data_IF_148257748815
#
_entry.id   IF_148257748815
#
_cell.length_a   1.000
_cell.length_b   1.000
_cell.length_c   1.000
_cell.angle_alpha   90.00
_cell.angle_beta   90.00
_cell.angle_gamma   90.00
#
_symmetry.space_group_name_H-M   'P 1'
#
loop_
_entity.id
_entity.type
_entity.pdbx_description
1 polymer ?
#
# COMPACT_ATOMS: atom_id res chain seq x y z
N UNK A 1 53.80 20.27 -3.57
CA UNK A 1 53.30 19.22 -3.49
C UNK A 1 52.78 18.13 -2.26
N UNK A 2 52.49 18.64 -1.73
CA UNK A 2 51.71 18.32 -0.30
C UNK A 2 50.05 18.84 -0.54
N UNK A 3 49.68 20.00 -1.21
CA UNK A 3 48.25 20.24 -1.82
C UNK A 3 47.95 19.48 -2.84
N UNK A 4 47.72 19.09 -3.49
CA UNK A 4 47.60 18.24 -4.44
C UNK A 4 47.33 16.64 -3.97
N UNK A 5 47.90 16.23 -2.98
CA UNK A 5 47.90 15.19 -2.07
C UNK A 5 46.61 14.95 -1.36
N UNK A 6 46.39 15.89 -0.68
CA UNK A 6 45.17 16.68 0.07
C UNK A 6 44.11 16.45 -0.83
N UNK A 7 44.02 16.84 -1.88
CA UNK A 7 42.79 17.13 -2.47
C UNK A 7 42.19 15.61 -3.01
N UNK A 8 43.34 15.40 -3.70
CA UNK A 8 42.86 13.81 -4.61
C UNK A 8 42.31 13.05 -3.32
N UNK A 9 42.98 13.37 -2.12
CA UNK A 9 42.40 12.45 -0.57
C UNK A 9 41.15 12.41 -0.67
N UNK A 10 40.82 13.97 -0.26
CA UNK A 10 39.22 14.30 -0.13
C UNK A 10 38.11 14.26 -0.87
N UNK A 11 38.57 14.15 -2.43
CA UNK A 11 37.52 13.49 -3.41
C UNK A 11 36.87 12.06 -3.68
N UNK A 12 38.16 11.32 -3.25
CA UNK A 12 38.25 9.60 -3.05
C UNK A 12 36.93 8.95 -1.94
N UNK A 13 36.60 10.04 -0.94
CA UNK A 13 36.54 9.91 0.42
C UNK A 13 35.53 9.82 0.20
N UNK A 14 34.99 11.52 -0.84
CA UNK A 14 33.63 11.90 -1.01
C UNK A 14 32.69 10.57 -1.71
N UNK A 15 33.30 9.64 -2.99
CA UNK A 15 32.65 9.02 -3.51
C UNK A 15 32.24 7.72 -2.82
N UNK A 16 32.99 7.28 -1.55
CA UNK A 16 32.67 6.61 -1.05
C UNK A 16 31.33 6.39 -0.16
N UNK A 17 30.62 7.41 0.31
CA UNK A 17 30.04 7.79 0.67
C UNK A 17 28.58 7.96 -0.18
N UNK A 18 28.42 7.60 -1.45
CA UNK A 18 27.46 7.23 -2.31
C UNK A 18 26.99 6.20 -1.80
N UNK A 19 27.59 4.76 -1.69
CA UNK A 19 27.55 3.72 -2.42
C UNK A 19 26.46 2.60 -1.08
N UNK A 20 25.96 3.65 -0.19
CA UNK A 20 25.19 3.33 0.91
C UNK A 20 23.69 3.36 0.68
N UNK A 21 23.38 3.52 -0.75
CA UNK A 21 21.62 4.10 -0.60
C UNK A 21 21.38 2.38 -0.82
N UNK A 22 20.67 1.71 0.54
CA UNK A 22 19.99 0.14 0.82
C UNK A 22 18.71 0.40 -0.26
N UNK A 23 18.72 -0.11 -1.32
CA UNK A 23 17.77 0.01 -2.18
C UNK A 23 16.80 -1.13 -1.86
N UNK A 24 15.61 -0.54 -1.26
CA UNK A 24 14.54 -1.30 -0.60
C UNK A 24 13.95 -1.42 -2.31
N UNK A 25 13.29 -2.83 -2.72
CA UNK A 25 12.75 -2.98 -3.76
C UNK A 25 11.38 -3.36 -3.02
N UNK A 26 10.10 -3.32 -3.30
CA UNK A 26 9.22 -3.43 -2.55
C UNK A 26 7.88 -3.60 -3.63
N UNK A 27 6.93 -4.61 -4.02
CA UNK A 27 5.87 -5.06 -4.79
C UNK A 27 5.53 -5.66 -3.59
N UNK A 28 3.86 -5.41 -4.34
CA UNK A 28 2.35 -6.00 -3.81
C UNK A 28 2.22 -7.33 -4.51
N UNK A 29 1.79 -8.60 -3.41
CA UNK A 29 1.50 -9.61 -4.37
C UNK A 29 1.03 -9.89 -5.16
N UNK A 30 1.06 -10.29 -6.17
CA UNK A 30 -0.28 -10.34 -7.71
C UNK A 30 -1.03 -11.81 -7.32
N UNK A 31 -0.91 -12.76 -6.27
CA UNK A 31 -1.60 -13.78 -6.33
C UNK A 31 -2.70 -13.54 -5.44
N UNK A 32 -2.86 -12.33 -4.74
CA UNK A 32 -3.94 -11.49 -3.73
C UNK A 32 -4.87 -10.63 -4.80
N UNK A 33 -4.57 -10.34 -6.06
CA UNK A 33 -5.49 -9.75 -6.64
C UNK A 33 -6.47 -10.23 -6.85
N UNK A 34 -7.62 -10.09 -7.03
CA UNK A 34 -9.37 -10.06 -7.58
C UNK A 34 -9.92 -9.24 -8.21
N UNK A 35 -9.31 -8.30 -9.22
CA UNK A 35 -9.61 -8.01 -10.06
C UNK A 35 -8.73 -6.47 -10.55
N UNK A 36 -8.98 -5.73 -11.39
CA UNK A 36 -8.36 -4.80 -11.96
C UNK A 36 -9.72 -3.51 -11.90
N UNK A 37 -8.94 -2.12 -12.09
CA UNK A 37 -9.82 -0.56 -11.95
C UNK A 37 -10.43 -0.95 -13.54
N UNK A 38 -9.70 -1.96 -14.54
CA UNK A 38 -10.28 -2.01 -16.15
C UNK A 38 -11.57 -2.35 -15.81
N UNK A 39 -12.01 -3.70 -14.77
CA UNK A 39 -13.60 -4.46 -15.13
C UNK A 39 -14.66 -3.62 -14.09
N UNK A 40 -13.92 -2.70 -13.79
CA UNK A 40 -14.87 -1.76 -13.05
C UNK A 40 -16.11 -0.62 -14.13
N UNK A 41 -17.27 -0.37 -13.73
CA UNK A 41 -17.83 -0.03 -14.83
C UNK A 41 -18.00 1.41 -13.91
N UNK A 42 -17.81 2.50 -14.86
CA UNK A 42 -17.55 3.81 -14.31
C UNK A 42 -19.48 4.39 -14.19
N UNK A 43 -19.63 5.18 -12.66
CA UNK A 43 -21.18 5.73 -12.64
C UNK A 43 -20.51 7.29 -13.17
N UNK A 44 -21.94 7.43 -13.84
CA UNK A 44 -22.05 9.32 -13.82
C UNK A 44 -23.29 9.37 -13.78
N UNK A 45 -22.99 10.53 -12.79
CA UNK A 45 -21.93 10.85 -12.18
C UNK A 45 -21.67 10.15 -11.13
N UNK A 46 -20.54 10.42 -10.80
CA UNK A 46 -19.57 9.39 -9.90
C UNK A 46 -20.47 10.05 -8.25
N UNK A 47 -20.64 8.44 -7.61
CA UNK A 47 -21.28 8.14 -5.95
C UNK A 47 -20.74 9.32 -5.56
N UNK A 48 -20.89 10.45 -4.63
CA UNK A 48 -20.00 10.90 -3.45
C UNK A 48 -20.26 10.34 -2.26
N UNK A 49 -19.15 10.15 -1.81
CA UNK A 49 -18.71 9.06 -0.26
C UNK A 49 -18.09 9.98 0.48
N UNK A 50 -18.37 9.54 1.92
CA UNK A 50 -17.53 9.79 2.99
C UNK A 50 -16.42 8.54 2.88
N UNK A 51 -15.37 8.97 3.17
CA UNK A 51 -14.06 8.16 3.62
C UNK A 51 -13.44 7.95 4.83
N UNK A 52 -13.91 7.00 5.23
CA UNK A 52 -13.65 6.93 6.99
C UNK A 52 -12.57 5.63 6.96
N UNK A 53 -11.05 5.75 7.58
CA UNK A 53 -9.98 5.10 7.54
C UNK A 53 -9.32 4.52 9.04
N UNK A 54 -8.96 3.68 9.70
CA UNK A 54 -8.16 3.76 10.08
C UNK A 54 -7.02 2.17 10.01
N UNK A 55 -5.98 2.56 10.71
CA UNK A 55 -5.15 1.83 10.10
C UNK A 55 -4.43 1.23 11.71
N UNK A 56 -4.21 0.00 11.63
CA UNK A 56 -3.78 -0.70 12.64
C UNK A 56 -2.55 -1.65 12.48
N UNK A 57 -1.78 -1.37 13.25
CA UNK A 57 -0.52 -2.41 13.16
C UNK A 57 -0.93 -3.67 14.55
N UNK A 58 -1.13 -5.03 14.17
CA UNK A 58 -1.53 -6.06 15.19
C UNK A 58 -2.60 -5.34 15.77
N UNK A 59 -3.30 -5.19 15.87
CA UNK A 59 -4.82 -4.29 16.31
C UNK A 59 -4.82 -3.41 16.90
N UNK A 60 -3.13 -2.50 17.06
CA UNK A 60 -3.21 -1.73 17.65
C UNK A 60 -3.62 -0.30 16.64
N UNK A 61 -4.18 0.74 17.25
CA UNK A 61 -4.27 1.79 15.99
C UNK A 61 -2.85 2.57 15.78
N UNK A 62 -2.78 3.08 14.71
CA UNK A 62 -1.69 4.14 14.65
C UNK A 62 -2.43 5.30 13.53
N UNK A 63 -2.40 6.38 14.45
CA UNK A 63 -3.29 7.51 13.66
C UNK A 63 -2.37 7.99 12.50
N UNK A 64 -0.80 8.06 12.81
CA UNK A 64 -0.34 8.75 11.72
C UNK A 64 -0.40 7.92 10.53
N UNK A 65 -0.30 6.63 10.36
CA UNK A 65 -0.82 6.01 9.48
C UNK A 65 -1.94 6.20 8.42
N UNK A 66 -2.97 7.07 9.51
CA UNK A 66 -4.60 7.26 8.87
C UNK A 66 -4.09 7.91 7.40
N UNK A 67 -3.28 9.02 7.88
CA UNK A 67 -3.54 10.18 6.56
C UNK A 67 -3.16 9.19 5.40
N UNK A 68 -2.11 8.62 5.16
CA UNK A 68 -1.24 7.71 4.42
C UNK A 68 -2.43 7.11 3.83
N UNK A 69 -3.16 6.05 4.52
CA UNK A 69 -4.34 4.96 4.35
C UNK A 69 -4.94 6.04 3.18
N UNK A 70 -5.79 6.69 4.06
CA UNK A 70 -7.19 8.07 3.07
C UNK A 70 -6.54 8.36 1.81
N UNK A 71 -5.18 8.36 1.71
CA UNK A 71 -4.71 9.47 0.60
C UNK A 71 -4.51 8.37 -0.30
N UNK A 72 -4.49 6.85 0.23
CA UNK A 72 -4.61 5.68 -1.53
C UNK A 72 -6.09 5.28 -1.39
N UNK A 73 -6.69 5.41 -0.44
CA UNK A 73 -8.10 5.19 -0.50
C UNK A 73 -8.50 5.61 -1.72
N UNK A 74 -8.75 6.91 -1.63
CA UNK A 74 -9.06 8.22 -2.16
C UNK A 74 -8.65 8.48 -3.77
N UNK A 75 -7.61 8.07 -3.96
CA UNK A 75 -6.95 7.55 -5.14
C UNK A 75 -7.60 6.83 -5.76
N UNK A 76 -7.51 5.30 -5.27
CA UNK A 76 -7.71 4.26 -5.55
C UNK A 76 -9.72 4.75 -6.25
N UNK A 77 -10.41 5.01 -5.47
CA UNK A 77 -12.07 5.67 -5.85
C UNK A 77 -11.97 6.86 -6.85
N UNK A 78 -10.94 7.46 -7.16
CA UNK A 78 -10.68 8.46 -8.27
C UNK A 78 -10.49 7.66 -9.53
N UNK A 79 -9.60 7.28 -9.38
CA UNK A 79 -9.50 6.01 -10.56
C UNK A 79 -10.17 4.87 -11.10
N UNK A 80 -11.05 4.51 -9.89
CA UNK A 80 -12.37 3.61 -10.50
C UNK A 80 -13.12 4.34 -10.95
N UNK A 81 -13.83 6.10 -11.17
CA UNK A 81 -14.49 6.42 -11.75
C UNK A 81 -15.88 5.59 -10.93
N UNK A 82 -16.10 5.12 -10.21
CA UNK A 82 -17.37 4.91 -9.59
C UNK A 82 -17.85 5.73 -8.04
N UNK A 83 -16.65 6.48 -8.11
CA UNK A 83 -17.22 6.89 -6.81
C UNK A 83 -15.96 8.33 -6.28
N UNK A 84 -16.87 9.23 -5.72
CA UNK A 84 -15.99 10.40 -5.43
C UNK A 84 -16.05 11.15 -3.93
N UNK A 85 -14.29 11.43 -3.50
CA UNK A 85 -14.77 11.46 -1.48
C UNK A 85 -15.87 12.41 -1.61
N UNK A 86 -16.50 13.09 -0.87
CA UNK A 86 -17.21 13.92 -0.07
C UNK A 86 -17.36 13.67 1.28
N UNK A 87 -16.74 14.91 2.23
CA UNK A 87 -17.08 14.21 3.76
C UNK A 87 -18.48 14.81 4.61
N UNK A 88 -19.71 15.27 3.35
CA UNK A 88 -21.21 15.84 4.12
C UNK A 88 -21.43 14.50 3.41
N UNK A 89 -21.57 13.62 2.40
CA UNK A 89 -22.07 12.32 1.56
C UNK A 89 -22.86 11.59 3.27
N UNK A 90 -23.73 11.40 2.73
CA UNK A 90 -24.48 10.25 3.51
C UNK A 90 -24.01 8.82 3.70
N UNK A 91 -23.60 8.48 2.30
CA UNK A 91 -23.00 7.49 2.11
C UNK A 91 -21.38 7.57 2.85
N UNK A 92 -21.53 5.96 3.33
CA UNK A 92 -19.90 5.93 4.22
C UNK A 92 -19.11 4.98 3.77
N UNK A 93 -17.83 5.32 2.96
CA UNK A 93 -16.68 3.81 2.81
C UNK A 93 -16.08 3.91 4.37
N UNK A 94 -15.96 2.49 4.57
CA UNK A 94 -15.03 2.47 5.88
C UNK A 94 -14.07 1.28 5.63
N UNK A 95 -12.70 1.93 5.93
CA UNK A 95 -11.38 0.71 5.45
C UNK A 95 -10.64 1.22 6.67
N UNK A 96 -10.83 -0.05 7.16
CA UNK A 96 -10.13 -0.46 8.36
C UNK A 96 -8.66 -1.62 7.77
N UNK A 97 -7.68 -1.43 8.07
CA UNK A 97 -6.77 -1.98 7.50
C UNK A 97 -5.76 -2.61 8.90
N UNK A 98 -5.36 -3.28 9.38
CA UNK A 98 -4.30 -4.25 9.78
C UNK A 98 -2.93 -4.95 9.21
N UNK A 99 -2.27 -4.13 10.11
CA UNK A 99 -1.19 -5.02 9.31
C UNK A 99 -0.52 -6.08 10.61
N UNK A 100 -0.80 -7.53 10.38
CA UNK A 100 -0.42 -8.37 11.37
C UNK A 100 0.96 -8.86 11.10
N UNK A 101 1.87 -8.73 10.24
CA UNK A 101 3.18 -9.21 9.91
C UNK A 101 4.01 -8.82 10.95
N UNK A 102 4.66 -9.62 11.21
CA UNK A 102 5.86 -9.50 12.46
C UNK A 102 6.93 -8.66 11.96
N UNK A 103 6.83 -7.79 12.62
CA UNK A 103 7.87 -6.69 12.34
C UNK A 103 9.63 -7.06 12.96
N UNK A 104 9.05 -8.03 14.15
CA UNK A 104 10.47 -7.82 14.90
C UNK A 104 11.20 -9.14 14.50
N UNK A 105 11.01 -10.33 13.89
CA UNK A 105 11.53 -10.66 12.60
C UNK A 105 11.80 -10.56 11.74
N UNK A 106 11.15 -9.44 11.22
CA UNK A 106 11.99 -8.95 9.74
C UNK A 106 13.15 -7.99 10.60
N UNK A 107 13.47 -6.91 11.70
CA UNK A 107 13.99 -6.50 12.63
C UNK A 107 15.32 -7.86 12.95
N UNK A 108 15.21 -8.52 13.15
CA UNK A 108 15.77 -9.32 14.02
C UNK A 108 16.70 -10.29 12.65
N UNK A 109 16.14 -10.35 11.47
CA UNK A 109 16.85 -10.67 10.42
C UNK A 109 17.57 -9.59 9.81
N UNK A 110 17.34 -8.25 10.17
CA UNK A 110 18.08 -7.31 9.55
C UNK A 110 19.48 -6.97 10.44
N UNK A 111 19.13 -6.75 11.95
CA UNK A 111 20.51 -7.13 13.09
C UNK A 111 20.98 -7.98 12.35
N UNK A 112 20.53 -9.60 12.79
CA UNK A 112 21.43 -10.15 12.04
C UNK A 112 22.51 -10.39 10.83
N UNK A 113 21.48 -9.16 9.99
CA UNK A 113 22.53 -9.13 8.57
C UNK A 113 23.28 -7.94 8.42
N UNK A 114 22.85 -7.29 9.26
CA UNK A 114 23.32 -5.94 9.24
C UNK A 114 25.04 -6.06 9.71
N UNK A 115 25.20 -7.23 10.20
CA UNK A 115 26.63 -7.32 10.39
C UNK A 115 27.63 -7.59 9.00
N UNK A 116 26.62 -8.33 7.58
CA UNK A 116 27.36 -8.71 6.45
C UNK A 116 27.69 -7.37 5.46
N UNK A 117 27.40 -6.14 6.15
CA UNK A 117 27.73 -5.16 5.10
C UNK A 117 26.70 -4.87 3.91
N UNK A 118 25.38 -5.31 3.75
CA UNK A 118 24.44 -5.49 3.22
C UNK A 118 24.57 -6.49 1.94
N UNK A 119 25.33 -7.39 2.05
CA UNK A 119 25.96 -8.66 1.27
C UNK A 119 24.67 -9.59 1.81
N UNK A 120 23.83 -9.68 2.07
CA UNK A 120 22.58 -11.12 3.05
C UNK A 120 21.59 -10.34 1.90
N UNK A 121 21.26 -11.32 1.40
CA UNK A 121 19.46 -10.95 0.72
C UNK A 121 18.57 -11.75 1.63
N UNK A 122 17.88 -10.77 1.96
CA UNK A 122 16.17 -11.34 2.62
C UNK A 122 15.46 -10.65 2.11
N UNK A 123 14.19 -11.00 1.91
CA UNK A 123 12.34 -10.38 1.76
C UNK A 123 11.86 -10.51 3.22
N UNK A 124 11.03 -9.52 3.21
CA UNK A 124 10.35 -8.92 4.13
C UNK A 124 8.76 -9.30 3.54
N UNK A 125 7.99 -9.87 4.65
CA UNK A 125 6.49 -9.54 4.11
C UNK A 125 5.91 -8.70 5.21
N UNK A 126 4.97 -8.18 4.37
CA UNK A 126 4.21 -7.45 5.34
C UNK A 126 2.96 -8.27 4.70
N UNK A 127 2.41 -8.73 6.15
CA UNK A 127 0.71 -9.00 5.48
C UNK A 127 -0.38 -7.87 6.19
N UNK A 128 -1.41 -7.58 5.01
CA UNK A 128 -2.38 -6.61 5.66
C UNK A 128 -3.73 -7.22 5.68
N UNK A 129 -4.96 -7.72 6.70
CA UNK A 129 -6.11 -7.95 6.65
C UNK A 129 -6.80 -6.33 6.40
N UNK A 130 -7.96 -6.54 5.06
CA UNK A 130 -8.40 -5.07 4.70
C UNK A 130 -9.89 -5.28 5.55
N UNK A 131 -10.84 -4.98 6.58
CA UNK A 131 -12.15 -4.74 6.74
C UNK A 131 -12.82 -3.74 5.67
N UNK A 132 -13.88 -3.78 4.88
CA UNK A 132 -13.92 -2.12 3.75
C UNK A 132 -15.53 -3.03 4.15
N UNK A 133 -16.24 -1.66 4.40
CA UNK A 133 -17.49 -1.57 4.50
C UNK A 133 -18.32 -0.16 3.81
N UNK A 134 -19.62 -0.55 3.22
CA UNK A 134 -20.24 0.43 2.13
C UNK A 134 -21.46 0.51 3.37
N UNK A 135 -21.58 2.14 3.33
CA UNK A 135 -23.21 2.12 3.83
C UNK A 135 -23.61 3.31 3.13
N UNK A 136 -25.02 2.58 2.12
CA UNK A 136 -25.27 3.51 1.10
C UNK A 136 -26.43 4.55 1.85
N UNK A 137 -27.00 5.52 1.20
CA UNK A 137 -27.67 6.66 1.93
C UNK A 137 -28.89 6.10 2.28
N UNK A 138 -29.94 4.89 2.30
CA UNK A 138 -30.93 4.34 3.19
C UNK A 138 -30.43 3.99 4.22
N UNK A 139 -28.76 3.45 4.35
CA UNK A 139 -28.82 2.96 6.03
C UNK A 139 -28.01 1.96 5.32
N UNK A 140 -27.81 0.74 4.14
CA UNK A 140 -27.90 -0.39 4.14
C UNK A 140 -26.67 -0.66 3.86
N UNK A 141 -26.32 -1.65 4.27
CA UNK A 141 -24.52 -2.02 4.62
C UNK A 141 -24.25 -3.40 4.01
N UNK A 142 -23.16 -3.31 3.68
CA UNK A 142 -22.56 -4.33 3.01
C UNK A 142 -20.49 -4.23 3.45
N UNK A 143 -20.33 -5.82 4.22
CA UNK A 143 -18.78 -5.86 4.38
C UNK A 143 -18.08 -6.83 3.69
N UNK A 144 -16.99 -6.55 3.30
CA UNK A 144 -16.11 -6.99 2.50
C UNK A 144 -14.88 -7.53 3.61
N UNK A 145 -14.10 -8.65 3.59
CA UNK A 145 -13.06 -9.16 4.18
C UNK A 145 -11.81 -9.39 3.03
N UNK A 146 -10.51 -8.97 2.88
CA UNK A 146 -9.58 -8.92 1.81
C UNK A 146 -8.57 -9.43 2.62
N UNK A 147 -7.28 -9.75 2.44
CA UNK A 147 -6.05 -10.26 2.91
C UNK A 147 -4.90 -9.97 1.30
N UNK A 148 -3.86 -8.99 1.83
CA UNK A 148 -3.02 -8.77 0.69
C UNK A 148 -1.59 -9.16 1.51
N UNK A 149 -0.37 -9.07 0.76
CA UNK A 149 0.57 -9.01 1.38
C UNK A 149 1.65 -8.50 -0.10
N UNK A 150 2.78 -7.47 1.02
CA UNK A 150 3.39 -6.82 0.83
C UNK A 150 5.02 -7.65 0.50
N UNK A 151 5.69 -7.69 -0.18
CA UNK A 151 7.19 -7.75 -0.11
C UNK A 151 8.27 -6.84 -0.40
N UNK A 152 9.38 -6.67 0.61
CA UNK A 152 10.39 -6.21 0.68
C UNK A 152 11.77 -6.81 -0.07
N UNK A 153 12.35 -6.78 -0.81
CA UNK A 153 13.64 -7.25 -0.90
C UNK A 153 15.24 -6.12 -0.68
N UNK A 154 16.07 -6.86 0.45
CA UNK A 154 16.55 -6.08 0.72
C UNK A 154 17.74 -7.00 0.32
N UNK A 155 19.35 -5.63 0.02
CA UNK A 155 20.48 -6.19 -0.35
C UNK A 155 20.35 -6.44 -2.07
N UNK A 156 21.02 -7.70 -1.83
CA UNK A 156 21.08 -8.60 -2.92
C UNK A 156 19.69 -9.32 -3.24
N UNK A 157 18.64 -9.38 -2.75
CA UNK A 157 17.65 -10.02 -3.17
C UNK A 157 16.81 -10.01 -4.40
N UNK A 158 16.37 -10.98 -5.24
CA UNK A 158 16.32 -11.17 -6.52
C UNK A 158 14.47 -11.00 -6.43
N UNK A 159 13.64 -10.09 -7.27
CA UNK A 159 12.20 -10.29 -6.94
C UNK A 159 11.91 -11.22 -7.68
N UNK A 160 10.67 -11.35 -8.36
CA UNK A 160 10.40 -12.66 -9.02
C UNK A 160 10.17 -12.06 -10.35
N UNK A 161 10.29 -12.88 -11.69
CA UNK A 161 10.07 -12.84 -12.55
C UNK A 161 8.96 -11.80 -13.16
N UNK A 162 9.05 -11.14 -14.04
CA UNK A 162 8.00 -9.72 -14.59
C UNK A 162 7.46 -8.84 -12.97
N UNK A 163 7.90 -8.66 -12.18
CA UNK A 163 7.59 -8.09 -10.88
C UNK A 163 8.51 -6.62 -11.42
N UNK A 164 7.36 -5.43 -11.21
CA UNK A 164 8.43 -3.86 -11.18
C UNK A 164 8.20 -3.68 -10.04
N UNK A 165 9.98 -3.38 -9.54
CA UNK A 165 10.42 -2.97 -8.64
C UNK A 165 9.15 -1.25 -7.86
N UNK A 166 8.97 -1.32 -6.77
CA UNK A 166 8.15 -0.16 -6.44
C UNK A 166 8.89 -0.08 -5.09
N UNK A 167 8.77 1.62 -4.44
CA UNK A 167 9.05 1.73 -3.63
C UNK A 167 8.18 1.10 -2.05
N UNK A 168 8.32 1.07 -1.20
CA UNK A 168 7.65 0.36 -0.32
C UNK A 168 6.17 1.35 -0.23
N UNK A 169 6.55 2.47 0.02
CA UNK A 169 4.84 3.60 -0.05
C UNK A 169 4.03 3.25 -1.33
N UNK A 170 4.70 2.64 -2.56
CA UNK A 170 4.11 2.63 -3.89
C UNK A 170 3.08 1.16 -3.99
N UNK A 171 4.03 0.30 -3.17
CA UNK A 171 3.55 -1.35 -3.04
C UNK A 171 2.52 -1.09 -2.22
N UNK A 172 2.68 -0.70 -1.05
CA UNK A 172 1.77 -0.18 0.10
C UNK A 172 -0.01 0.27 -0.58
N UNK A 173 0.36 1.55 -1.51
CA UNK A 173 -0.55 1.77 -2.30
C UNK A 173 -1.37 0.76 -3.34
N UNK A 174 -0.72 -0.10 -3.64
CA UNK A 174 -0.73 -1.44 -4.49
C UNK A 174 -1.55 -2.01 -4.04
N UNK A 175 -1.36 -2.46 -2.89
CA UNK A 175 -2.31 -3.30 -2.07
C UNK A 175 -3.55 -2.97 -1.65
N UNK A 176 -3.68 -1.42 -0.95
CA UNK A 176 -4.59 -0.68 -1.19
C UNK A 176 -5.86 -1.08 -2.27
N UNK A 177 -5.02 -0.18 -3.57
CA UNK A 177 -5.80 0.03 -4.58
C UNK A 177 -6.37 -1.62 -4.84
N UNK A 178 -5.84 -2.34 -4.80
CA UNK A 178 -6.55 -3.84 -4.55
C UNK A 178 -7.67 -4.16 -4.62
N UNK A 179 -7.36 -3.92 -3.07
CA UNK A 179 -8.39 -4.46 -1.84
C UNK A 179 -9.69 -3.47 -1.92
N UNK A 180 -9.77 -2.13 -2.21
CA UNK A 180 -10.71 -1.31 -2.77
C UNK A 180 -11.18 -1.67 -3.85
N UNK A 181 -10.11 -1.99 -4.98
CA UNK A 181 -10.70 -2.40 -6.40
C UNK A 181 -11.87 -3.98 -6.64
N UNK A 182 -11.46 -4.79 -5.60
CA UNK A 182 -12.29 -6.02 -5.05
C UNK A 182 -13.18 -6.07 -4.23
N UNK A 183 -13.57 -4.66 -3.60
CA UNK A 183 -14.71 -4.32 -2.82
C UNK A 183 -16.09 -3.50 -3.83
N UNK A 184 -15.14 -2.96 -4.92
CA UNK A 184 -15.91 -2.22 -5.58
C UNK A 184 -16.44 -2.99 -6.60
N UNK A 185 -15.76 -4.30 -7.05
CA UNK A 185 -16.72 -4.80 -7.94
C UNK A 185 -17.76 -5.68 -7.35
N UNK A 186 -17.14 -6.53 -6.29
CA UNK A 186 -18.27 -7.16 -4.99
C UNK A 186 -19.74 -6.43 -5.83
N UNK A 187 -19.35 -5.16 -4.95
CA UNK A 187 -20.47 -4.39 -4.70
C UNK A 187 -21.42 -3.72 -6.32
N UNK A 188 -20.51 -3.80 -7.23
CA UNK A 188 -21.07 -3.47 -8.13
C UNK A 188 -22.01 -4.91 -9.03
N UNK A 189 -21.58 -6.04 -8.62
CA UNK A 189 -21.97 -7.28 -9.32
C UNK A 189 -23.28 -7.23 -8.12
N UNK A 190 -22.97 -7.17 -7.13
CA UNK A 190 -24.63 -7.59 -6.05
C UNK A 190 -25.20 -5.88 -6.58
N UNK A 191 -25.08 -5.14 -7.39
CA UNK A 191 -26.25 -4.25 -7.62
C UNK A 191 -26.62 -2.92 -6.56
N UNK A 192 -25.26 -3.15 -5.65
CA UNK A 192 -25.21 -1.88 -4.59
C UNK A 192 -24.93 -0.52 -4.65
N UNK A 193 -24.12 -0.68 -6.29
CA UNK A 193 -23.71 0.20 -6.48
C UNK A 193 -23.85 1.11 -7.73
N UNK A 194 -25.47 1.53 -7.93
CA UNK A 194 -26.59 2.13 -8.83
C UNK A 194 -26.09 3.70 -8.95
N UNK A 195 -26.20 4.31 -10.50
CA UNK A 195 -26.15 5.33 -10.92
C UNK A 195 -27.82 5.82 -10.46
N UNK A 196 -27.98 6.64 -9.67
CA UNK A 196 -29.16 7.32 -9.68
C UNK A 196 -30.22 6.89 -8.67
N UNK A 197 -29.61 5.96 -7.72
CA UNK A 197 -30.94 6.41 -6.40
C UNK A 197 -30.32 7.49 -5.15
N UNK A 198 -31.22 8.31 -4.80
CA UNK A 198 -30.55 9.30 -4.12
C UNK A 198 -31.03 8.80 -2.84
#
# INVERSE_FOLDING_TARGET
MNRLLTLTLALTVSSLLGACASSFKSYADPSYRKGTSAQLLAINPPLPVRVDVLFQQRGEHKPAADIRLRGHVEAALLASRMMVPDQLSPRVLRVVVNNVGDVSEARAAGVKNGLSLGLASSVVTDEYQYNISYTDGDGKKSDMFFRHAMHTAMGRAALPAGTKPLKPQEAYGETVRDAVNAALLQWQGEGLLVAGKP
#
